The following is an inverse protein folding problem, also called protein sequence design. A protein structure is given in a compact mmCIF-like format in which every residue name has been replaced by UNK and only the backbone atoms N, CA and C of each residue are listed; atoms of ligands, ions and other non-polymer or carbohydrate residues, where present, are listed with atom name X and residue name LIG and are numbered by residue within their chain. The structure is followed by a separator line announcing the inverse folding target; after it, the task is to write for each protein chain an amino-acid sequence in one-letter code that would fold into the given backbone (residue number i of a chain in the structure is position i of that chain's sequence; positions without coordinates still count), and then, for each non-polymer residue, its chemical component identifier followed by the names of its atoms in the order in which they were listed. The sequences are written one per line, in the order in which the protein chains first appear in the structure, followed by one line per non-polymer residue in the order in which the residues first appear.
data_IF_389421437124
#
_entry.id   IF_389421437124
#
_cell.length_a   1.000
_cell.length_b   1.000
_cell.length_c   1.000
_cell.angle_alpha   90.00
_cell.angle_beta   90.00
_cell.angle_gamma   90.00
#
_symmetry.space_group_name_H-M   'P 1'
#
loop_
_entity.id
_entity.type
_entity.pdbx_description
1 polymer ?
#
# COMPACT_ATOMS: atom_id res chain seq x y z
N UNK A 1 -15.05 -1.81 -5.94
CA UNK A 1 -14.51 -2.48 -5.02
C UNK A 1 -12.96 -2.16 -5.23
N UNK A 2 -12.67 -2.73 -3.40
CA UNK A 2 -11.25 -2.35 -3.34
C UNK A 2 -10.38 -3.98 -2.88
N UNK A 3 -9.88 -4.65 -3.55
CA UNK A 3 -8.67 -5.87 -2.68
C UNK A 3 -7.51 -5.06 -2.76
N UNK A 4 -7.23 -5.62 -1.67
CA UNK A 4 -5.71 -5.34 -1.07
C UNK A 4 -4.68 -6.55 -1.52
N UNK A 5 -3.73 -6.68 -1.65
CA UNK A 5 -2.54 -7.82 -1.89
C UNK A 5 -1.54 -7.07 -0.67
N UNK A 6 -1.10 -8.06 0.02
CA UNK A 6 -0.02 -7.48 1.15
C UNK A 6 0.74 -8.58 0.93
N UNK A 7 2.03 -8.10 1.79
CA UNK A 7 3.16 -9.32 2.06
C UNK A 7 4.44 -8.30 1.24
N UNK A 8 5.44 -9.41 1.98
CA UNK A 8 6.98 -8.71 2.12
C UNK A 8 7.11 -8.01 0.86
N UNK A 9 8.04 -7.76 0.43
CA UNK A 9 8.87 -7.58 -0.70
C UNK A 9 9.55 -8.91 -1.65
N UNK A 10 9.40 -9.29 -2.51
CA UNK A 10 9.39 -10.54 -3.45
C UNK A 10 8.83 -12.30 -3.09
N UNK A 11 7.54 -11.54 -2.09
CA UNK A 11 6.33 -12.15 -2.17
C UNK A 11 5.32 -12.63 -3.54
N UNK A 12 5.91 -12.40 -4.34
CA UNK A 12 5.45 -12.54 -5.74
C UNK A 12 3.86 -12.20 -6.21
N UNK A 13 3.31 -10.96 -5.34
CA UNK A 13 2.18 -9.88 -5.18
C UNK A 13 1.95 -9.25 -6.46
N UNK A 14 3.22 -9.05 -7.79
CA UNK A 14 2.75 -9.15 -8.54
C UNK A 14 2.34 -9.86 -9.53
N UNK A 15 2.54 -11.33 -9.37
CA UNK A 15 1.98 -12.14 -10.58
C UNK A 15 0.71 -12.88 -9.81
N UNK A 16 0.65 -12.46 -8.32
CA UNK A 16 -0.83 -12.93 -8.27
C UNK A 16 -1.81 -11.67 -8.71
N UNK A 17 -1.54 -10.20 -9.10
CA UNK A 17 -2.62 -9.57 -9.39
C UNK A 17 -2.91 -9.17 -10.68
N UNK A 18 -1.47 -10.08 -11.25
CA UNK A 18 -2.09 -10.22 -12.80
C UNK A 18 -2.86 -11.05 -13.29
N UNK A 19 -2.23 -11.96 -12.32
CA UNK A 19 -3.53 -13.30 -12.62
C UNK A 19 -5.00 -12.72 -11.69
N UNK A 20 -5.18 -12.14 -11.12
CA UNK A 20 -6.21 -11.76 -10.45
C UNK A 20 -7.10 -10.61 -11.41
N UNK A 21 -6.44 -10.02 -11.90
CA UNK A 21 -6.98 -8.71 -13.23
C UNK A 21 -6.96 -9.35 -14.46
N UNK A 22 -6.09 -10.42 -14.51
CA UNK A 22 -7.09 -11.39 -16.20
C UNK A 22 -8.68 -12.24 -15.73
N UNK A 23 -8.03 -12.60 -14.75
CA UNK A 23 -9.52 -12.87 -14.48
C UNK A 23 -10.87 -12.47 -14.18
N UNK A 24 -10.66 -10.86 -13.36
CA UNK A 24 -11.40 -10.06 -13.86
C UNK A 24 -11.80 -9.18 -14.55
N UNK A 25 -10.95 -9.03 -15.36
CA UNK A 25 -11.45 -8.86 -17.23
C UNK A 25 -11.90 -9.80 -18.27
N UNK A 26 -11.37 -11.20 -18.11
CA UNK A 26 -12.24 -12.16 -18.40
C UNK A 26 -13.60 -12.15 -18.12
N UNK A 27 -14.18 -11.82 -16.56
CA UNK A 27 -15.38 -11.77 -16.37
C UNK A 27 -16.35 -10.66 -16.63
N UNK A 28 -15.73 -10.07 -17.59
CA UNK A 28 -16.13 -8.43 -17.62
C UNK A 28 -16.08 -7.42 -17.20
N UNK A 29 -15.15 -7.39 -16.25
CA UNK A 29 -15.07 -6.17 -14.79
C UNK A 29 -13.83 -5.14 -15.36
N UNK A 30 -14.56 -4.04 -15.02
CA UNK A 30 -12.99 -2.61 -14.95
C UNK A 30 -12.47 -2.75 -14.58
N UNK A 31 -11.05 -3.02 -14.11
CA UNK A 31 -10.02 -3.23 -13.27
C UNK A 31 -9.65 -2.10 -13.29
N UNK A 32 -8.53 -1.78 -12.35
CA UNK A 32 -7.83 -0.68 -11.96
C UNK A 32 -6.43 -1.64 -11.22
N UNK A 33 -5.14 -1.31 -11.48
CA UNK A 33 -3.59 -1.94 -10.81
C UNK A 33 -3.30 -0.73 -10.35
N UNK A 34 -3.39 -0.60 -8.99
CA UNK A 34 -2.72 0.71 -8.34
C UNK A 34 -1.69 -0.04 -7.18
N UNK A 35 -0.45 0.43 -6.78
CA UNK A 35 0.86 0.36 -6.30
C UNK A 35 0.73 1.32 -5.19
N UNK A 36 1.44 1.05 -3.80
CA UNK A 36 1.27 2.06 -3.08
C UNK A 36 2.96 1.98 -2.03
N UNK A 37 3.36 2.50 -1.82
CA UNK A 37 3.61 4.14 -2.68
C UNK A 37 3.64 4.20 -3.91
N UNK A 38 3.02 5.78 -3.96
CA UNK A 38 3.06 6.10 -5.77
C UNK A 38 4.16 6.75 -5.63
N UNK A 39 5.70 6.40 -6.21
CA UNK A 39 6.98 6.85 -5.80
C UNK A 39 6.93 7.90 -7.38
N UNK A 40 7.53 9.03 -7.06
CA UNK A 40 7.65 9.86 -8.69
C UNK A 40 5.91 10.34 -9.22
N UNK A 41 4.72 10.21 -8.47
CA UNK A 41 3.79 10.50 -8.64
C UNK A 41 2.54 11.72 -8.41
N UNK A 42 2.96 11.94 -7.25
CA UNK A 42 2.37 12.88 -6.43
C UNK A 42 4.19 13.62 -5.54
N UNK A 43 3.53 14.81 -4.98
CA UNK A 43 4.44 15.58 -3.88
C UNK A 43 4.58 14.66 -2.61
N UNK A 44 3.07 13.16 -1.99
CA UNK A 44 3.54 12.50 -0.98
C UNK A 44 4.32 11.64 -1.68
N UNK A 45 4.58 10.90 -2.80
CA UNK A 45 5.28 9.76 -3.07
C UNK A 45 7.07 9.85 -3.47
N UNK A 46 6.87 11.38 -4.10
CA UNK A 46 8.13 11.62 -3.81
C UNK A 46 8.41 11.81 -2.50
N UNK A 47 8.30 13.26 -1.78
CA UNK A 47 8.60 12.85 -0.11
C UNK A 47 8.90 11.72 0.72
N UNK A 48 8.02 10.16 0.25
CA UNK A 48 8.24 9.59 1.04
C UNK A 48 9.81 8.44 0.07
N UNK A 49 9.40 8.75 -1.20
CA UNK A 49 10.52 8.05 -1.83
C UNK A 49 12.22 8.61 -1.25
N UNK A 50 11.92 9.89 -1.42
CA UNK A 50 13.58 11.06 -0.90
C UNK A 50 13.48 10.37 0.38
N UNK A 51 12.57 10.25 1.84
CA UNK A 51 12.83 9.96 2.94
C UNK A 51 13.35 8.32 2.94
N UNK A 52 13.01 7.45 2.38
CA UNK A 52 14.07 6.27 2.13
C UNK A 52 15.02 5.80 1.23
N UNK A 53 15.12 6.91 0.93
CA UNK A 53 16.31 6.96 -0.55
C UNK A 53 17.68 7.66 1.06
N UNK A 54 17.10 8.19 2.01
CA UNK A 54 17.90 8.92 3.14
C UNK A 54 18.10 10.38 2.82
N UNK A 55 17.19 11.00 2.21
CA UNK A 55 17.41 12.81 1.45
C UNK A 55 16.53 13.34 2.52
N UNK A 56 15.56 12.97 3.29
CA UNK A 56 14.96 13.58 4.76
C UNK A 56 15.16 12.33 5.68
N UNK A 57 16.11 12.41 6.89
CA UNK A 57 16.13 11.77 7.90
C UNK A 57 15.28 12.46 8.96
N UNK A 58 14.71 13.56 8.97
CA UNK A 58 13.78 14.08 9.77
C UNK A 58 11.69 13.38 9.65
N UNK A 59 12.04 13.35 8.48
CA UNK A 59 10.59 12.46 7.83
C UNK A 59 11.13 10.36 8.61
N UNK A 60 12.06 10.08 8.26
CA UNK A 60 12.46 8.81 8.44
C UNK A 60 12.36 8.54 9.94
N UNK A 61 12.77 9.74 10.80
CA UNK A 61 13.20 9.49 12.53
C UNK A 61 12.00 8.99 12.85
N UNK A 62 10.76 9.67 12.54
CA UNK A 62 9.49 9.76 13.49
C UNK A 62 8.33 8.51 11.98
N UNK A 63 8.02 7.45 12.82
CA UNK A 63 6.95 6.54 12.22
C UNK A 63 5.69 7.28 12.25
N UNK A 64 4.83 8.30 12.79
CA UNK A 64 3.72 8.76 12.71
C UNK A 64 3.91 10.18 11.65
N UNK A 65 4.91 10.48 11.14
CA UNK A 65 5.30 11.49 10.08
C UNK A 65 5.37 10.13 8.55
N UNK A 66 6.36 9.61 8.73
CA UNK A 66 6.14 8.76 8.08
C UNK A 66 4.80 7.98 7.46
N UNK A 67 3.87 7.42 8.16
CA UNK A 67 2.81 6.73 8.26
C UNK A 67 1.32 7.73 7.73
N UNK A 68 1.98 8.95 7.90
CA UNK A 68 0.94 9.87 7.92
C UNK A 68 1.30 10.14 6.51
N UNK A 69 2.27 10.77 5.84
CA UNK A 69 3.03 10.28 4.17
C UNK A 69 2.26 9.39 3.77
N UNK A 70 2.44 8.19 4.10
CA UNK A 70 1.78 7.54 3.33
C UNK A 70 0.47 7.44 3.23
N UNK A 71 -0.40 7.42 4.71
CA UNK A 71 -1.85 7.77 4.24
C UNK A 71 -2.62 8.51 3.80
N UNK A 72 -1.30 10.22 3.32
CA UNK A 72 -1.99 11.22 2.47
C UNK A 72 -1.34 10.31 1.02
N UNK A 73 -0.68 10.12 0.72
CA UNK A 73 -0.04 9.32 -0.83
C UNK A 73 -1.61 8.58 -1.43
N UNK A 74 -2.21 7.51 -0.28
CA UNK A 74 -3.03 6.77 -0.44
C UNK A 74 -4.77 7.72 -0.49
N UNK A 75 -4.70 8.91 0.18
CA UNK A 75 -5.56 9.41 0.36
C UNK A 75 -5.92 10.51 -1.08
N UNK A 76 -4.85 10.94 -1.74
CA UNK A 76 -4.54 11.42 -2.92
C UNK A 76 -5.26 10.63 -3.84
N UNK A 77 -4.76 9.53 -3.97
CA UNK A 77 -5.23 8.63 -4.93
C UNK A 77 -6.67 8.12 -5.13
N UNK A 78 -7.30 7.85 -3.80
CA UNK A 78 -9.01 7.61 -3.70
C UNK A 78 -9.59 8.84 -3.79
N UNK A 79 -9.13 10.02 -3.59
CA UNK A 79 -9.98 11.22 -3.26
C UNK A 79 -9.81 12.01 -4.64
N UNK A 80 -8.43 11.92 -5.46
CA UNK A 80 -8.42 12.59 -6.21
C UNK A 80 -8.08 12.27 -7.69
N UNK A 81 -7.31 11.16 -8.01
CA UNK A 81 -6.68 10.68 -9.13
C UNK A 81 -7.76 9.89 -9.60
N UNK A 82 -8.01 8.83 -8.75
CA UNK A 82 -9.70 8.22 -9.11
C UNK A 82 -10.16 9.00 -10.23
N UNK A 83 -10.60 9.31 -9.81
CA UNK A 83 -11.71 10.62 -10.62
C UNK A 83 -11.30 10.89 -12.02
N UNK A 84 -10.14 11.29 -11.65
CA UNK A 84 -9.02 11.90 -13.04
C UNK A 84 -8.99 10.60 -13.90
N UNK A 85 -8.61 9.45 -13.91
CA UNK A 85 -8.49 8.63 -14.76
C UNK A 85 -9.40 7.86 -14.79
N UNK A 86 -10.96 8.67 -14.37
CA UNK A 86 -12.11 7.98 -15.12
C UNK A 86 -12.55 6.71 -14.27
N UNK A 87 -12.02 6.26 -13.53
CA UNK A 87 -12.30 5.13 -12.38
C UNK A 87 -13.93 5.32 -11.52
N UNK A 88 -14.71 4.37 -11.65
CA UNK A 88 -16.14 4.63 -11.57
C UNK A 88 -16.26 3.87 -9.43
N UNK A 89 -17.27 4.09 -9.73
CA UNK A 89 -17.80 2.80 -8.08
C UNK A 89 -17.91 1.51 -8.42
N UNK A 90 -17.68 0.89 -9.88
CA UNK A 90 -18.06 -0.42 -10.55
C UNK A 90 -16.74 -0.84 -10.66
N UNK A 91 -15.70 0.69 -10.73
CA UNK A 91 -13.91 -0.47 -11.38
C UNK A 91 -13.56 -1.30 -9.78
N UNK A 92 -13.24 -1.89 -10.40
CA UNK A 92 -12.37 -2.83 -9.04
C UNK A 92 -11.04 -2.23 -9.06
N UNK A 93 -10.79 -1.79 -7.80
CA UNK A 93 -9.25 -1.46 -7.72
C UNK A 93 -8.36 -2.58 -6.94
N UNK A 94 -7.30 -3.22 -7.37
CA UNK A 94 -6.32 -4.02 -7.01
C UNK A 94 -5.37 -3.42 -6.90
N UNK A 95 -4.64 -3.12 -5.17
CA UNK A 95 -3.86 -2.63 -4.52
C UNK A 95 -3.27 -3.37 -3.91
N UNK A 96 -1.71 -3.36 -4.17
CA UNK A 96 0.02 -3.66 -4.37
C UNK A 96 -0.13 -3.03 -2.97
N UNK A 97 0.04 -3.69 -1.70
CA UNK A 97 -0.20 -2.78 -0.59
C UNK A 97 -1.23 -1.48 -0.36
N UNK A 98 -1.49 -1.82 0.55
CA UNK A 98 -2.83 -0.94 1.71
C UNK A 98 -2.43 -0.13 2.81
N UNK A 99 -3.65 0.00 3.22
CA UNK A 99 -3.50 0.37 5.35
C UNK A 99 -2.98 -0.89 5.87
N UNK A 100 -2.57 -2.18 5.08
CA UNK A 100 -2.92 -2.80 6.28
C UNK A 100 -0.71 -3.27 6.09
N UNK A 101 -0.43 -2.62 5.21
CA UNK A 101 1.26 -2.19 5.03
C UNK A 101 1.72 -1.07 6.00
N UNK A 102 0.93 -0.12 6.12
CA UNK A 102 1.40 0.82 6.98
C UNK A 102 1.19 0.87 8.79
N UNK A 103 0.27 0.12 8.99
CA UNK A 103 -0.08 -0.53 10.09
C UNK A 103 1.18 -1.49 10.63
N UNK A 104 1.51 -2.81 9.84
CA UNK A 104 2.65 -3.59 10.16
C UNK A 104 3.99 -3.16 9.82
N UNK A 105 4.42 -1.96 9.22
CA UNK A 105 5.62 -1.51 9.03
C UNK A 105 5.49 -0.67 10.33
N UNK A 106 4.75 0.19 10.59
CA UNK A 106 4.76 1.42 11.71
C UNK A 106 5.10 0.50 13.25
N UNK A 107 3.90 -0.36 13.22
CA UNK A 107 4.41 -0.73 14.56
C UNK A 107 5.56 -1.66 14.47
N UNK A 108 5.99 -2.59 13.16
CA UNK A 108 7.65 -2.74 13.54
C UNK A 108 8.84 -2.24 13.42
N UNK A 109 8.44 -0.72 13.37
CA UNK A 109 9.66 0.16 13.20
C UNK A 109 9.27 0.54 14.70
N UNK A 110 8.39 0.37 15.63
CA UNK A 110 8.39 0.96 16.81
C UNK A 110 8.62 -0.04 17.80
N UNK A 111 8.74 -1.03 17.47
CA UNK A 111 8.88 -2.30 18.02
C UNK A 111 8.23 -2.27 19.43
N UNK A 112 8.05 -3.87 20.57
CA UNK A 112 7.06 -4.26 21.33
C UNK A 112 6.51 -3.18 22.16
N UNK A 113 7.61 -1.92 22.96
CA UNK A 113 7.29 -1.25 23.52
C UNK A 113 6.38 -0.22 23.20
N UNK A 114 6.33 0.21 21.85
CA UNK A 114 5.62 1.26 21.67
C UNK A 114 4.58 0.99 20.48
N UNK A 115 4.49 -0.42 19.59
CA UNK A 115 3.43 -0.69 18.79
C UNK A 115 2.29 -0.47 18.93
N UNK A 116 1.57 -0.91 20.64
CA UNK A 116 0.63 -0.60 21.21
C UNK A 116 -0.34 0.45 20.74
N UNK A 117 -1.67 0.09 20.31
CA UNK A 117 -2.56 1.22 19.79
C UNK A 117 -2.18 1.66 18.28
N UNK A 118 -1.00 1.26 18.22
CA UNK A 118 -0.23 2.15 16.58
C UNK A 118 -1.02 1.66 15.47
N UNK A 119 -2.03 0.42 15.40
CA UNK A 119 -3.07 -0.31 14.39
C UNK A 119 -3.83 0.42 14.06
N UNK A 120 -4.45 0.89 15.37
CA UNK A 120 -6.06 1.55 15.63
C UNK A 120 -5.84 2.87 15.72
N UNK A 121 -4.57 3.09 15.73
CA UNK A 121 -4.69 4.75 15.06
C UNK A 121 -4.29 5.02 13.69
N UNK A 122 -3.53 3.96 13.11
CA UNK A 122 -3.58 4.05 11.53
C UNK A 122 -5.05 3.88 10.88
N UNK A 123 -5.79 2.71 11.88
CA UNK A 123 -7.32 2.35 11.30
C UNK A 123 -8.51 3.89 11.49
N UNK A 124 -7.90 4.53 12.41
CA UNK A 124 -8.85 5.91 12.53
C UNK A 124 -8.28 6.45 11.62
N UNK A 125 -7.14 6.66 11.62
CA UNK A 125 -6.67 7.72 10.33
C UNK A 125 -6.95 7.77 8.69
N UNK A 126 -6.92 6.44 8.52
CA UNK A 126 -6.87 6.46 7.22
C UNK A 126 -8.60 5.69 7.11
N UNK A 127 -9.08 5.45 7.51
CA UNK A 127 -10.53 4.45 7.34
C UNK A 127 -11.41 5.94 8.19
N UNK A 128 -11.21 6.02 9.12
CA UNK A 128 -12.69 7.37 9.49
C UNK A 128 -12.06 9.13 9.27
N UNK A 129 -10.74 9.17 9.57
CA UNK A 129 -10.81 10.14 9.44
C UNK A 129 -10.55 10.91 7.43
N UNK A 130 -9.27 9.91 7.03
CA UNK A 130 -9.58 10.37 5.52
C UNK A 130 -10.95 9.67 4.77
N UNK A 131 -11.58 9.12 5.38
CA UNK A 131 -12.30 7.92 4.08
C UNK A 131 -12.31 6.94 3.66
N UNK A 132 -10.73 6.76 3.31
CA UNK A 132 -10.51 5.53 3.07
C UNK A 132 -11.01 4.33 2.99
N UNK A 133 -11.37 3.94 1.61
CA UNK A 133 -12.36 2.43 1.86
C UNK A 133 -11.73 1.23 2.67
N UNK A 134 -12.41 0.56 3.28
CA UNK A 134 -11.89 -0.61 3.72
C UNK A 134 -11.88 -1.88 2.21
N UNK A 135 -10.41 -2.20 2.52
CA UNK A 135 -11.17 -3.40 1.25
C UNK A 135 -12.05 -4.71 1.59
N UNK A 136 -12.79 -5.17 0.32
CA UNK A 136 -13.62 -5.88 0.50
C UNK A 136 -12.62 -7.64 0.52
N UNK A 137 -11.13 -7.36 0.44
CA UNK A 137 -10.66 -8.67 0.21
C UNK A 137 -9.04 -8.02 0.52
N UNK A 138 -8.64 -8.27 1.89
CA UNK A 138 -7.06 -8.33 1.90
C UNK A 138 -6.43 -9.63 1.90
N UNK A 139 -5.62 -9.96 0.46
CA UNK A 139 -5.11 -10.91 0.83
C UNK A 139 -3.30 -10.72 0.85
N UNK A 140 -3.46 -11.52 1.91
CA UNK A 140 -1.65 -11.48 2.76
C UNK A 140 -0.46 -12.96 1.81
N UNK A 141 0.51 -12.39 1.02
CA UNK A 141 0.89 -13.60 0.38
C UNK A 141 2.03 -14.26 1.29
N UNK A 142 1.68 -14.95 2.41
CA UNK A 142 2.34 -15.57 3.55
C UNK A 142 3.71 -16.30 2.73
N UNK A 143 4.73 -15.48 2.27
CA UNK A 143 6.03 -16.21 1.76
C UNK A 143 7.16 -16.47 2.80
N UNK A 144 7.86 -17.72 3.12
CA UNK A 144 8.99 -18.14 3.89
C UNK A 144 10.33 -16.90 3.46
N UNK A 145 10.78 -16.63 4.60
CA UNK A 145 11.91 -15.44 4.16
C UNK A 145 12.92 -15.94 3.17
N UNK A 146 13.16 -16.61 3.34
CA UNK A 146 14.07 -17.25 2.52
C UNK A 146 13.57 -17.45 0.93
N UNK A 147 12.67 -17.62 0.54
CA UNK A 147 11.99 -17.39 -1.23
C UNK A 147 12.12 -16.45 -1.77
N UNK A 148 11.89 -15.04 -0.86
CA UNK A 148 11.58 -13.69 -1.11
C UNK A 148 12.97 -13.43 -0.88
N UNK A 149 14.08 -13.70 -0.33
CA UNK A 149 15.54 -13.21 -0.74
C UNK A 149 15.86 -13.26 -2.27
N UNK A 150 15.45 -14.65 -2.40
CA UNK A 150 16.24 -15.27 -3.70
C UNK A 150 15.95 -14.86 -4.84
N UNK A 151 13.83 -14.51 -4.70
CA UNK A 151 13.70 -13.96 -5.70
C UNK A 151 13.87 -12.13 -6.16
N UNK A 152 14.39 -11.65 -5.10
CA UNK A 152 14.92 -10.50 -5.11
C UNK A 152 16.30 -10.48 -6.20
N UNK A 153 17.38 -11.43 -5.16
CA UNK A 153 18.75 -11.17 -6.42
C UNK A 153 18.53 -12.13 -7.68
N UNK A 154 17.47 -12.36 -8.44
CA UNK A 154 17.25 -12.88 -9.47
C UNK A 154 17.03 -12.00 -10.66
N UNK A 155 16.36 -10.48 -9.99
CA UNK A 155 16.29 -9.55 -10.41
C UNK A 155 17.14 -8.06 -10.82
N UNK A 156 18.10 -7.98 -10.33
CA UNK A 156 19.11 -7.19 -10.66
C UNK A 156 19.98 -7.58 -11.47
#
# INVERSE_FOLDING_TARGET
MLIAVEGIDGAGKQTLADALEEILVDRGRNVARMSFPRYGCTPFGTTIAAALEGHDQTLLDSVEALAFAFAADRWHYWSVDRVRLGHTASTVTIADRWCASNAAYGSARLGTSGADGFADWIAELEFERFGLPRPALTVLLATGTGMAGEQRRNRD
#
